data_IF_234970155248
#
_entry.id   IF_234970155248
#
_cell.length_a   1.000
_cell.length_b   1.000
_cell.length_c   1.000
_cell.angle_alpha   90.00
_cell.angle_beta   90.00
_cell.angle_gamma   90.00
#
_symmetry.space_group_name_H-M   'P 1'
#
loop_
_entity.id
_entity.type
_entity.pdbx_description
1 polymer ?
#
# COMPACT_ATOMS: atom_id res chain seq x y z
N UNK A 1 -7.99 16.10 -6.77
CA UNK A 1 -8.35 15.09 -7.60
C UNK A 1 -9.45 14.15 -7.11
N UNK A 2 -8.40 13.30 -6.53
CA UNK A 2 -9.16 11.99 -6.03
C UNK A 2 -9.82 12.16 -5.03
N UNK A 3 -9.15 13.17 -3.76
CA UNK A 3 -10.16 13.49 -2.52
C UNK A 3 -11.85 14.42 -3.24
N UNK A 4 -11.42 15.23 -4.26
CA UNK A 4 -12.68 15.51 -4.96
C UNK A 4 -13.58 14.56 -5.31
N UNK A 5 -13.11 13.49 -5.83
CA UNK A 5 -14.20 12.32 -6.01
C UNK A 5 -14.71 11.53 -5.06
N UNK A 6 -13.88 11.48 -3.95
CA UNK A 6 -14.24 10.58 -2.91
C UNK A 6 -13.50 9.14 -2.71
N UNK A 7 -12.34 9.50 -3.89
CA UNK A 7 -11.67 7.88 -4.47
C UNK A 7 -10.44 7.98 -2.87
N UNK A 8 -10.86 6.59 -2.43
CA UNK A 8 -9.30 6.47 -1.54
C UNK A 8 -8.17 6.18 -2.18
N UNK A 9 -7.28 6.96 -1.33
CA UNK A 9 -6.02 6.27 -1.89
C UNK A 9 -5.00 5.65 -1.30
N UNK A 10 -3.65 5.17 -1.47
CA UNK A 10 -2.73 4.57 -0.49
C UNK A 10 -1.46 5.03 -1.22
N UNK A 11 -0.90 6.07 0.04
CA UNK A 11 0.01 6.66 -0.15
C UNK A 11 1.35 5.60 -0.15
N UNK A 12 1.49 4.67 -1.22
CA UNK A 12 2.91 4.03 -1.21
C UNK A 12 4.08 4.78 -0.88
N UNK A 13 3.99 5.73 -1.98
CA UNK A 13 5.24 6.71 -1.64
C UNK A 13 5.99 6.81 -0.32
N UNK A 14 5.02 7.11 0.74
CA UNK A 14 5.26 7.58 2.15
C UNK A 14 5.81 6.42 2.83
N UNK A 15 4.78 5.36 2.23
CA UNK A 15 5.37 3.82 2.93
C UNK A 15 6.43 3.24 2.80
N UNK A 16 7.42 3.29 1.73
CA UNK A 16 8.39 2.88 1.20
C UNK A 16 9.63 3.42 0.81
N UNK A 17 9.62 4.79 1.34
CA UNK A 17 10.50 5.73 1.30
C UNK A 17 12.04 5.48 2.15
N UNK A 18 11.03 5.23 3.77
CA UNK A 18 12.02 5.31 4.67
C UNK A 18 12.59 3.86 4.69
N UNK A 19 12.37 2.63 3.73
CA UNK A 19 12.77 1.72 4.12
C UNK A 19 12.86 1.27 2.10
N UNK A 20 13.22 2.93 1.84
CA UNK A 20 13.92 2.43 0.03
C UNK A 20 15.02 1.32 0.02
N UNK A 21 16.23 2.19 1.12
CA UNK A 21 17.48 1.71 1.08
C UNK A 21 17.76 -0.07 1.07
N UNK A 22 16.78 -0.25 1.64
CA UNK A 22 16.54 -1.90 2.01
C UNK A 22 15.68 -2.36 1.30
N UNK A 23 15.12 -2.17 0.40
CA UNK A 23 13.35 -2.74 0.04
C UNK A 23 13.42 -2.70 -1.60
N UNK A 24 14.30 -1.64 -2.03
CA UNK A 24 14.48 -1.17 -3.56
C UNK A 24 16.12 -2.03 -4.04
N UNK A 25 16.24 -2.53 -5.20
CA UNK A 25 17.49 -2.80 -6.23
C UNK A 25 18.03 -1.32 -5.73
N UNK A 26 19.68 -1.58 -5.74
CA UNK A 26 20.41 -0.18 -6.00
C UNK A 26 20.40 0.38 -7.43
N UNK A 27 19.75 1.68 -7.52
CA UNK A 27 20.20 2.22 -9.06
C UNK A 27 18.85 1.88 -9.88
N UNK A 28 18.05 1.05 -9.37
CA UNK A 28 17.12 0.46 -10.16
C UNK A 28 15.29 0.85 -9.40
N UNK A 29 14.58 0.72 -10.63
CA UNK A 29 13.05 0.89 -10.08
C UNK A 29 12.76 -0.29 -9.37
N UNK A 30 12.16 -1.50 -9.87
CA UNK A 30 12.06 -2.72 -9.26
C UNK A 30 12.47 -2.63 -7.56
N UNK A 31 11.61 -3.43 -6.53
CA UNK A 31 11.53 -3.93 -5.43
C UNK A 31 12.03 -5.05 -5.45
N UNK A 32 12.70 -5.42 -4.51
CA UNK A 32 13.37 -7.13 -3.44
C UNK A 32 12.34 -7.53 -3.65
N UNK A 33 12.12 -9.33 -3.27
CA UNK A 33 11.45 -9.95 -3.15
C UNK A 33 10.29 -9.52 -2.02
N UNK A 34 10.97 -9.16 -0.39
CA UNK A 34 10.85 -8.12 0.31
C UNK A 34 9.78 -7.06 0.42
N UNK A 35 10.63 -6.43 -0.73
CA UNK A 35 9.85 -4.78 -1.22
C UNK A 35 8.68 -5.33 -1.58
N UNK A 36 8.16 -6.18 -2.53
CA UNK A 36 7.17 -6.51 -3.10
C UNK A 36 6.28 -7.19 -1.64
N UNK A 37 6.88 -7.64 -1.01
CA UNK A 37 5.89 -8.42 -0.05
C UNK A 37 5.62 -7.52 1.10
N UNK A 38 6.16 -6.33 1.49
CA UNK A 38 5.88 -5.16 2.06
C UNK A 38 5.01 -3.82 1.45
N UNK A 39 4.79 -3.55 0.53
CA UNK A 39 4.41 -3.17 -0.86
C UNK A 39 2.52 -3.44 -0.55
N UNK A 40 2.75 -4.95 -0.91
CA UNK A 40 1.62 -5.53 -1.05
C UNK A 40 0.72 -5.89 -0.13
N UNK A 41 1.50 -5.86 1.09
CA UNK A 41 0.73 -6.16 2.45
C UNK A 41 0.15 -4.57 2.75
N UNK A 42 0.98 -3.85 2.59
CA UNK A 42 0.06 -2.06 2.67
C UNK A 42 -0.81 -2.11 1.71
N UNK A 43 -0.98 -2.47 0.12
CA UNK A 43 -2.15 -2.38 -0.19
C UNK A 43 -3.10 -2.97 0.03
N UNK A 44 -3.18 -3.87 0.70
CA UNK A 44 -3.98 -5.19 1.09
C UNK A 44 -4.40 -4.63 2.40
N UNK A 45 -3.84 -4.15 3.27
CA UNK A 45 -4.66 -3.60 4.66
C UNK A 45 -5.51 -2.11 4.33
N UNK A 46 -4.96 -1.52 3.25
CA UNK A 46 -5.66 -0.29 2.40
C UNK A 46 -7.22 -0.83 1.99
N UNK A 47 -6.72 -1.80 1.43
CA UNK A 47 -8.20 -2.44 0.60
C UNK A 47 -9.43 -2.90 1.96
N UNK A 48 -8.92 -2.91 2.57
CA UNK A 48 -9.39 -4.27 4.02
C UNK A 48 -10.16 -2.98 4.97
N UNK A 49 -9.28 -1.71 4.95
CA UNK A 49 -9.80 -0.87 5.99
C UNK A 49 -10.94 -0.28 5.00
N UNK A 50 -10.60 0.10 4.01
CA UNK A 50 -12.35 0.66 3.09
C UNK A 50 -13.53 -0.04 3.27
N UNK A 51 -13.13 -1.95 2.53
CA UNK A 51 -14.11 -2.97 3.16
C UNK A 51 -14.93 -2.57 4.15
N UNK A 52 -14.49 -2.86 5.03
CA UNK A 52 -14.44 -2.83 6.33
C UNK A 52 -15.27 -1.35 7.09
N UNK A 53 -15.01 -0.21 6.14
CA UNK A 53 -15.41 1.04 6.85
C UNK A 53 -17.03 1.01 5.66
N UNK A 54 -16.84 0.28 4.62
CA UNK A 54 -18.31 0.16 3.56
C UNK A 54 -19.27 -1.01 4.31
N UNK A 55 -18.58 -2.07 4.23
CA UNK A 55 -19.79 -3.06 4.96
C UNK A 55 -19.32 -3.49 5.75
N UNK A 56 -19.06 -3.21 7.12
CA UNK A 56 -18.68 -4.01 8.16
C UNK A 56 -17.89 -4.93 8.31
N UNK A 57 -17.30 -5.51 9.33
CA UNK A 57 -16.31 -6.29 9.63
C UNK A 57 -16.51 -7.92 8.66
N UNK A 58 -15.48 -8.25 8.06
CA UNK A 58 -15.72 -9.51 7.19
C UNK A 58 -16.18 -10.63 7.98
N UNK A 59 -17.38 -11.30 7.53
CA UNK A 59 -17.89 -12.39 8.20
C UNK A 59 -16.56 -13.38 7.69
N UNK A 60 -16.41 -14.46 8.65
CA UNK A 60 -15.30 -15.66 9.05
C UNK A 60 -15.26 -16.71 7.70
#
# INVERSE_FOLDING_TARGET
LMETHGIATDDLFTAITPQLAKLQNPNDVHFTAAGYEFLGQQVAESIEQVLKAKFGEPQP
#
